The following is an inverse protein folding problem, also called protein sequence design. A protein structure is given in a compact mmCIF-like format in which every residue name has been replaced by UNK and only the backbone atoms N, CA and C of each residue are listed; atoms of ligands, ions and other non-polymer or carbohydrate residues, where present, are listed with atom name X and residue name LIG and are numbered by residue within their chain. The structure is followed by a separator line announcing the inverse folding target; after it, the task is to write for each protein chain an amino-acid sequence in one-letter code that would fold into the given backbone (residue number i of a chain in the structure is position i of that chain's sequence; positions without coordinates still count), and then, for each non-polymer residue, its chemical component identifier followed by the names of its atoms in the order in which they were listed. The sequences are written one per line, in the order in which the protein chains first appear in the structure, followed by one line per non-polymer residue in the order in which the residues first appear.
data_IF_720456279503
#
_entry.id   IF_720456279503
#
_cell.length_a   1.000
_cell.length_b   1.000
_cell.length_c   1.000
_cell.angle_alpha   90.00
_cell.angle_beta   90.00
_cell.angle_gamma   90.00
#
_symmetry.space_group_name_H-M   'P 1'
#
loop_
_entity.id
_entity.type
_entity.pdbx_description
1 polymer ?
#
# COMPACT_ATOMS: atom_id res chain seq x y z
N UNK A 1 -5.90 14.48 -7.14
CA UNK A 1 -4.97 14.77 -8.34
C UNK A 1 -5.75 13.87 -9.62
N UNK A 2 -4.93 14.04 -11.00
CA UNK A 2 -5.15 13.99 -11.52
C UNK A 2 -4.85 12.44 -12.75
N UNK A 3 -4.59 11.36 -13.14
CA UNK A 3 -4.08 10.98 -14.52
C UNK A 3 -4.50 11.44 -15.74
N UNK A 4 -2.97 11.58 -16.69
CA UNK A 4 -3.11 12.03 -17.82
C UNK A 4 -3.64 11.39 -18.87
N UNK A 5 -4.23 11.52 -19.87
CA UNK A 5 -4.84 10.63 -21.06
C UNK A 5 -4.64 9.29 -21.37
N UNK A 6 -3.15 9.10 -21.22
CA UNK A 6 -2.84 7.61 -21.17
C UNK A 6 -2.86 6.65 -19.69
N UNK A 7 -3.45 7.23 -18.54
CA UNK A 7 -3.21 6.48 -17.22
C UNK A 7 -2.02 6.98 -16.60
N UNK A 8 -1.23 7.90 -16.47
CA UNK A 8 0.12 7.95 -16.32
C UNK A 8 -0.04 9.04 -15.23
N UNK A 9 0.04 8.35 -13.97
CA UNK A 9 0.52 9.32 -12.58
C UNK A 9 1.64 10.18 -12.15
N UNK A 10 2.00 11.59 -12.37
CA UNK A 10 2.67 12.41 -12.33
C UNK A 10 2.89 12.13 -10.46
N UNK A 11 3.82 10.88 -10.01
CA UNK A 11 4.15 10.99 -8.75
C UNK A 11 4.63 12.43 -7.87
N UNK A 12 3.86 12.96 -6.78
CA UNK A 12 4.55 13.99 -6.00
C UNK A 12 5.83 13.93 -5.97
N UNK A 13 6.94 15.11 -6.11
CA UNK A 13 7.83 15.05 -5.26
C UNK A 13 8.18 14.44 -3.84
N UNK A 14 7.49 15.38 -3.09
CA UNK A 14 7.47 15.42 -1.55
C UNK A 14 7.18 13.73 -1.19
N UNK A 15 6.63 12.56 -1.77
CA UNK A 15 6.01 11.51 -1.83
C UNK A 15 7.29 10.93 -2.65
N UNK A 16 7.99 11.00 -3.09
CA UNK A 16 9.46 10.42 -3.97
C UNK A 16 10.66 10.42 -2.80
N UNK A 17 10.75 11.69 -2.38
CA UNK A 17 11.28 11.65 -1.18
C UNK A 17 11.58 10.88 0.01
N UNK A 18 10.27 10.77 0.56
CA UNK A 18 10.30 9.75 1.22
C UNK A 18 10.61 7.95 0.93
N UNK A 19 10.91 7.70 -0.36
CA UNK A 19 11.27 6.39 -0.41
C UNK A 19 12.35 6.47 -0.60
N UNK A 20 13.34 5.43 0.34
CA UNK A 20 14.64 5.03 0.65
C UNK A 20 15.34 5.09 -1.11
N UNK A 21 16.12 5.66 -0.95
CA UNK A 21 17.12 5.87 -2.30
C UNK A 21 17.26 4.32 -2.60
N UNK A 22 17.73 3.28 -1.85
CA UNK A 22 17.80 1.68 -1.97
C UNK A 22 16.58 1.68 -3.41
N UNK A 23 15.78 2.47 -3.28
CA UNK A 23 14.07 1.52 -4.16
C UNK A 23 14.93 2.12 -5.79
N UNK A 24 15.68 2.92 -5.70
CA UNK A 24 16.14 3.33 -7.00
C UNK A 24 15.05 3.39 -8.00
N UNK A 25 14.15 4.35 -8.08
CA UNK A 25 12.91 4.50 -8.74
C UNK A 25 12.12 3.73 -9.17
N UNK A 26 12.39 2.37 -8.56
CA UNK A 26 11.14 1.09 -8.78
C UNK A 26 10.22 0.78 -7.42
N UNK A 27 9.23 0.34 -8.28
CA UNK A 27 8.22 0.33 -7.35
C UNK A 27 7.39 -1.20 -7.71
N UNK A 28 6.57 -2.06 -6.53
CA UNK A 28 5.87 -2.92 -6.90
C UNK A 28 4.12 -2.06 -6.53
N UNK A 29 3.46 -2.15 -7.59
CA UNK A 29 2.38 -1.79 -7.93
C UNK A 29 1.28 -3.18 -7.60
N UNK A 30 0.31 -2.88 -6.39
CA UNK A 30 -0.52 -4.38 -6.09
C UNK A 30 -1.61 -3.68 -6.00
N UNK A 31 -2.71 -4.85 -5.57
CA UNK A 31 -3.90 -4.07 -4.83
C UNK A 31 -4.19 -4.54 -3.13
N UNK A 32 -4.17 -3.36 -2.81
CA UNK A 32 -4.61 -3.27 -1.84
C UNK A 32 -5.63 -4.04 -0.74
N UNK A 33 -5.69 -4.02 0.35
CA UNK A 33 -6.92 -5.04 0.96
C UNK A 33 -7.90 -4.31 1.04
N UNK A 34 -8.25 -3.35 0.76
CA UNK A 34 -9.73 -2.34 0.43
C UNK A 34 -9.56 -2.16 -0.93
N UNK A 35 -10.47 -1.55 -1.54
CA UNK A 35 -10.60 -1.37 -2.85
C UNK A 35 -9.66 -0.03 -3.64
N UNK A 36 -8.75 0.08 -3.20
CA UNK A 36 -7.63 0.29 -3.36
C UNK A 36 -6.49 -0.18 -4.32
N UNK A 37 -5.39 0.54 -4.54
CA UNK A 37 -3.91 0.05 -5.00
C UNK A 37 -2.94 0.55 -4.20
N UNK A 38 -2.27 -0.70 -3.92
CA UNK A 38 -0.75 0.03 -3.04
C UNK A 38 0.46 -0.14 -3.98
N UNK A 39 0.84 0.82 -3.62
CA UNK A 39 1.89 1.35 -4.01
C UNK A 39 3.76 1.57 -3.34
N UNK A 40 4.21 -0.14 -3.66
CA UNK A 40 5.64 0.17 -2.66
C UNK A 40 6.25 0.42 -3.59
N UNK A 41 7.54 1.23 -2.77
CA UNK A 41 9.13 1.15 -3.07
C UNK A 41 9.19 -0.46 -3.08
N UNK A 42 10.61 -0.46 -3.82
CA UNK A 42 10.65 -2.13 -3.49
C UNK A 42 11.73 -2.89 -2.81
N UNK A 43 12.38 -2.07 -1.83
CA UNK A 43 12.91 -2.30 -0.58
C UNK A 43 12.06 -2.59 0.45
N UNK A 44 10.72 -1.82 0.62
CA UNK A 44 9.83 -2.12 1.23
C UNK A 44 9.19 -3.64 0.77
N UNK A 45 8.68 -3.59 -0.30
CA UNK A 45 7.59 -4.68 -0.85
C UNK A 45 8.94 -6.00 -0.99
N UNK A 46 10.00 -5.60 -0.71
CA UNK A 46 11.17 -7.10 -0.02
C UNK A 46 10.64 -8.13 0.84
N UNK A 47 10.84 -6.65 1.28
CA UNK A 47 10.50 -6.93 2.86
C UNK A 47 9.08 -7.68 3.26
N UNK A 48 8.17 -7.02 2.69
CA UNK A 48 7.00 -8.09 2.81
C UNK A 48 6.58 -9.13 1.77
N UNK A 49 7.44 -9.08 0.98
CA UNK A 49 7.16 -11.01 -0.19
C UNK A 49 8.17 -11.81 0.60
N UNK A 50 9.33 -11.65 1.27
CA UNK A 50 10.11 -11.98 2.07
C UNK A 50 9.94 -12.90 3.27
N UNK A 51 8.70 -11.72 3.85
CA UNK A 51 8.01 -12.42 5.40
C UNK A 51 6.77 -13.09 4.57
N UNK A 52 5.44 -13.32 3.76
CA UNK A 52 5.04 -13.97 3.09
C UNK A 52 6.03 -15.13 2.86
N UNK A 53 6.91 -14.93 1.79
CA UNK A 53 7.17 -16.78 1.46
C UNK A 53 7.64 -17.35 2.98
N UNK A 54 7.93 -16.70 3.53
CA UNK A 54 8.78 -17.96 4.57
C UNK A 54 7.30 -18.17 5.68
N UNK A 55 6.38 -18.18 5.04
CA UNK A 55 5.31 -18.64 5.99
C UNK A 55 5.56 -20.39 5.52
N UNK A 56 4.79 -20.83 6.41
CA UNK A 56 4.82 -22.77 6.42
C UNK A 56 3.79 -22.94 4.98
N UNK A 57 4.10 -22.86 3.90
CA UNK A 57 3.67 -23.29 2.80
C UNK A 57 2.68 -24.42 2.82
N UNK A 58 2.79 -25.25 3.58
CA UNK A 58 2.53 -26.80 3.77
C UNK A 58 0.83 -26.28 4.31
N UNK A 59 0.33 -25.02 5.25
CA UNK A 59 -0.85 -24.91 5.89
C UNK A 59 -1.74 -23.97 4.56
N UNK A 60 -2.61 -24.39 4.36
CA UNK A 60 -3.62 -24.55 2.93
C UNK A 60 -3.90 -22.95 2.81
N UNK A 61 -4.32 -22.05 4.36
CA UNK A 61 -4.76 -20.89 4.64
C UNK A 61 -3.43 -19.88 4.34
N UNK A 62 -2.45 -20.32 4.47
CA UNK A 62 -1.00 -20.04 4.49
C UNK A 62 -0.90 -19.26 2.68
N UNK A 63 -1.07 -20.68 1.97
CA UNK A 63 -0.98 -20.70 0.76
C UNK A 63 -2.06 -20.23 -0.03
N UNK A 64 -3.29 -19.78 0.52
CA UNK A 64 -4.52 -19.13 -0.23
C UNK A 64 -3.75 -17.42 -0.04
N UNK A 65 -3.63 -17.21 1.36
CA UNK A 65 -3.48 -16.03 1.42
C UNK A 65 -2.25 -15.22 0.71
N UNK A 66 -0.97 -16.21 0.38
CA UNK A 66 -0.04 -15.48 -0.50
C UNK A 66 -0.41 -16.00 -1.99
N UNK A 67 -0.69 -16.23 -2.24
CA UNK A 67 -1.57 -16.67 -3.97
C UNK A 67 -2.19 -15.28 -3.67
N UNK A 68 -3.31 -15.46 -3.28
CA UNK A 68 -4.25 -14.02 -3.11
C UNK A 68 -3.19 -12.30 -3.58
N UNK A 69 -2.41 -12.30 -2.21
CA UNK A 69 -1.83 -11.76 -2.17
C UNK A 69 -0.73 -10.86 -3.31
N UNK A 70 -0.43 -11.90 -3.92
CA UNK A 70 0.22 -11.46 -4.99
C UNK A 70 -0.14 -11.67 -6.37
N UNK A 71 -1.52 -11.87 -6.31
CA UNK A 71 -2.21 -11.66 -7.33
C UNK A 71 -2.56 -10.62 -8.30
N UNK A 72 -2.08 -10.29 -9.60
CA UNK A 72 -1.58 -8.80 -10.04
C UNK A 72 -0.73 -7.73 -9.38
N UNK A 73 0.17 -8.33 -8.70
CA UNK A 73 1.15 -7.56 -8.91
C UNK A 73 2.00 -7.36 -9.73
N UNK A 74 3.01 -5.84 -10.01
CA UNK A 74 3.43 -5.64 -11.19
C UNK A 74 4.83 -4.54 -10.73
N UNK A 75 6.01 -5.25 -11.10
CA UNK A 75 7.09 -4.02 -11.30
C UNK A 75 7.05 -2.77 -12.11
N UNK A 76 7.14 -2.05 -11.66
CA UNK A 76 7.32 -0.78 -12.45
C UNK A 76 8.15 0.50 -12.01
N UNK A 77 8.56 1.33 -13.34
CA UNK A 77 9.50 2.04 -12.90
C UNK A 77 8.94 3.67 -13.22
N UNK A 78 9.46 4.45 -12.62
CA UNK A 78 8.89 5.80 -13.43
C UNK A 78 9.61 6.11 -14.31
N UNK A 79 8.87 7.07 -15.50
CA UNK A 79 9.26 7.42 -16.86
C UNK A 79 10.32 8.68 -16.55
N UNK A 80 11.06 9.57 -17.49
CA UNK A 80 11.80 10.12 -17.35
C UNK A 80 11.24 12.03 -17.13
N UNK A 81 9.81 11.94 -17.03
CA UNK A 81 9.19 12.82 -16.22
C UNK A 81 8.81 12.38 -15.25
N UNK A 82 8.99 11.64 -14.23
CA UNK A 82 8.86 11.28 -13.19
C UNK A 82 6.91 10.55 -12.84
N UNK A 83 6.30 9.51 -14.04
CA UNK A 83 5.31 9.34 -14.20
C UNK A 83 5.28 8.02 -14.15
N UNK A 84 4.00 7.39 -13.51
CA UNK A 84 4.12 5.80 -13.88
C UNK A 84 2.58 5.48 -14.47
N UNK A 85 3.18 4.78 -15.13
CA UNK A 85 1.95 4.05 -16.03
C UNK A 85 1.34 3.16 -15.20
N UNK A 86 -0.24 3.45 -15.13
CA UNK A 86 -0.97 2.28 -14.30
C UNK A 86 -1.72 1.79 -15.04
N UNK A 87 -1.71 0.38 -15.06
CA UNK A 87 -2.46 -0.43 -15.72
C UNK A 87 -3.70 -1.04 -15.77
N UNK A 88 -4.94 -0.18 -16.47
CA UNK A 88 -5.93 -0.47 -17.07
C UNK A 88 -6.75 -1.28 -16.04
N UNK A 89 -6.38 -2.62 -16.14
CA UNK A 89 -7.25 -3.56 -14.96
C UNK A 89 -7.41 -3.22 -13.49
N UNK A 90 -5.80 -2.94 -13.11
CA UNK A 90 -5.48 -2.16 -11.83
C UNK A 90 -6.16 -0.62 -11.01
N UNK A 91 -6.61 -0.07 -12.55
CA UNK A 91 -7.64 1.19 -12.12
C UNK A 91 -9.06 0.74 -12.25
N UNK A 92 -9.44 -0.42 -12.63
CA UNK A 92 -10.86 -1.00 -13.01
C UNK A 92 -10.82 -1.27 -11.71
N UNK A 93 -10.14 -2.14 -11.28
CA UNK A 93 -10.08 -3.00 -9.68
C UNK A 93 -10.46 -1.89 -8.84
N UNK A 94 -9.92 -0.58 -8.53
CA UNK A 94 -10.21 0.16 -8.09
C UNK A 94 -10.76 1.24 -7.98
N UNK A 95 -11.36 1.08 -9.18
CA UNK A 95 -12.63 2.24 -9.77
C UNK A 95 -11.92 3.44 -9.86
N UNK A 96 -11.32 3.30 -10.25
CA UNK A 96 -10.25 4.82 -10.82
C UNK A 96 -10.62 5.56 -11.95
N UNK A 97 -10.65 6.30 -12.50
CA UNK A 97 -10.74 7.12 -13.77
C UNK A 97 -10.24 8.12 -13.98
N UNK A 98 -10.49 8.98 -13.72
CA UNK A 98 -8.93 10.21 -14.08
C UNK A 98 -8.91 10.89 -12.63
N UNK A 99 -9.47 10.99 -11.83
CA UNK A 99 -9.01 11.50 -10.34
C UNK A 99 -8.83 10.91 -9.44
N UNK A 100 -7.41 11.16 -8.68
CA UNK A 100 -7.19 9.68 -8.14
C UNK A 100 -6.58 10.57 -6.97
N UNK A 101 -6.58 9.75 -5.41
CA UNK A 101 -6.56 10.03 -4.32
C UNK A 101 -5.19 9.64 -3.81
N UNK A 102 -4.50 10.14 -3.72
CA UNK A 102 -3.06 9.20 -2.95
C UNK A 102 -2.83 9.70 -1.25
N UNK A 103 -2.70 8.21 -0.63
CA UNK A 103 -2.57 8.82 0.80
C UNK A 103 -1.62 7.37 1.62
N UNK A 104 -0.51 8.64 1.68
CA UNK A 104 0.88 7.71 2.14
C UNK A 104 1.10 7.44 3.19
N UNK A 105 0.97 6.33 4.04
CA UNK A 105 1.16 6.10 5.43
C UNK A 105 2.31 4.85 5.28
N UNK A 106 2.80 5.10 6.75
CA UNK A 106 3.61 3.35 6.71
C UNK A 106 4.64 3.26 5.82
N UNK A 107 4.86 2.30 5.52
CA UNK A 107 5.93 1.70 4.22
C UNK A 107 5.05 1.93 2.73
N UNK A 108 4.04 2.61 2.20
CA UNK A 108 3.71 2.19 1.02
C UNK A 108 2.51 3.53 0.59
N UNK A 109 2.10 3.74 -0.45
CA UNK A 109 1.18 4.78 -0.99
C UNK A 109 -0.12 4.43 -1.26
N UNK A 110 -1.07 4.59 -0.60
CA UNK A 110 -1.97 3.96 -1.34
C UNK A 110 -3.36 4.99 -2.12
N UNK A 111 -3.67 4.18 -3.23
CA UNK A 111 -4.25 4.89 -5.18
C UNK A 111 -5.42 4.33 -4.84
N UNK A 112 -6.64 5.55 -4.47
CA UNK A 112 -7.65 5.22 -4.27
C UNK A 112 -8.41 5.76 -5.35
N UNK A 113 -9.88 5.33 -5.50
CA UNK A 113 -10.66 6.47 -6.62
C UNK A 113 -11.13 7.66 -5.34
N UNK A 114 -11.96 8.94 -5.85
CA UNK A 114 -12.35 9.96 -4.67
C UNK A 114 -13.01 9.31 -4.28
N UNK A 115 -14.45 8.44 -4.56
CA UNK A 115 -15.78 8.11 -4.12
C UNK A 115 -15.49 6.62 -3.12
N UNK A 116 -14.02 5.64 -3.56
CA UNK A 116 -13.67 4.89 -2.44
C UNK A 116 -13.25 5.42 -1.56
N UNK A 117 -12.53 6.61 -1.40
CA UNK A 117 -11.45 7.35 -0.35
C UNK A 117 -12.43 7.87 0.79
N UNK A 118 -14.19 8.52 0.20
CA UNK A 118 -14.60 9.16 1.01
C UNK A 118 -15.34 8.13 1.63
N UNK A 119 -16.19 7.08 1.28
CA UNK A 119 -16.42 5.60 1.82
C UNK A 119 -16.02 5.05 2.70
N UNK A 120 -14.47 5.12 2.21
CA UNK A 120 -13.39 4.19 3.67
C UNK A 120 -13.59 5.56 4.49
N UNK A 121 -13.60 6.72 4.57
CA UNK A 121 -13.09 7.79 5.32
C UNK A 121 -14.59 7.89 6.42
N UNK A 122 -15.65 7.84 5.47
CA UNK A 122 -17.30 7.66 6.34
C UNK A 122 -17.11 6.41 6.97
N UNK A 123 -17.00 5.64 6.90
CA UNK A 123 -16.86 4.14 7.55
C UNK A 123 -16.47 3.91 8.96
N UNK A 124 -16.53 5.26 9.81
CA UNK A 124 -15.88 4.76 11.37
C UNK A 124 -16.15 3.84 11.86
N UNK A 125 -15.50 3.36 12.86
CA UNK A 125 -15.58 2.50 13.86
C UNK A 125 -16.52 3.11 15.10
N UNK A 126 -17.59 2.26 15.38
CA UNK A 126 -18.69 2.96 16.23
C UNK A 126 -18.36 3.55 17.37
N UNK A 127 -17.16 3.00 18.01
CA UNK A 127 -16.52 3.11 19.22
C UNK A 127 -14.72 3.59 18.38
N UNK A 128 -14.36 4.22 18.33
CA UNK A 128 -13.07 4.40 17.93
C UNK A 128 -12.12 4.14 18.99
N UNK A 129 -12.43 4.99 20.46
CA UNK A 129 -11.96 4.80 21.48
C UNK A 129 -11.34 2.90 21.68
N UNK A 130 -12.72 2.12 21.94
CA UNK A 130 -12.57 0.76 21.91
C UNK A 130 -11.71 0.19 21.54
N UNK A 131 -11.68 0.31 20.25
CA UNK A 131 -10.84 -0.15 19.11
C UNK A 131 -9.49 0.27 19.58
N UNK A 132 -9.36 1.57 19.11
CA UNK A 132 -7.74 1.63 20.04
C UNK A 132 -7.02 1.08 21.11
N UNK A 133 -8.50 0.81 22.05
CA UNK A 133 -8.24 0.37 22.98
C UNK A 133 -7.46 -1.75 23.06
N UNK A 134 -8.12 -1.56 22.09
CA UNK A 134 -8.27 -3.22 21.54
C UNK A 134 -6.94 -3.85 20.89
N UNK A 135 -5.96 -2.24 20.20
CA UNK A 135 -5.23 -2.72 19.21
C UNK A 135 -4.07 -2.58 19.97
N UNK A 136 -4.29 -1.41 20.46
CA UNK A 136 -2.52 -0.90 21.12
C UNK A 136 -2.61 -0.51 22.25
N UNK A 137 -3.85 -1.40 23.34
CA UNK A 137 -3.78 -1.46 24.34
C UNK A 137 -2.87 -2.04 25.29
N UNK A 138 -2.23 -2.97 24.64
CA UNK A 138 -0.55 -3.92 25.21
C UNK A 138 0.09 -3.54 24.72
N UNK A 139 0.58 -2.23 24.38
CA UNK A 139 1.39 -2.03 22.90
C UNK A 139 2.16 -1.20 24.29
N UNK A 140 3.85 -1.84 23.98
CA UNK A 140 4.73 -0.69 25.36
C UNK A 140 5.16 0.72 24.10
N UNK A 141 4.92 1.77 24.39
CA UNK A 141 5.45 2.93 23.59
C UNK A 141 6.33 3.69 24.53
N UNK A 142 7.24 3.12 25.26
CA UNK A 142 7.69 3.74 26.55
C UNK A 142 9.64 2.94 25.77
N UNK A 143 10.03 3.10 25.17
CA UNK A 143 11.32 2.63 24.70
C UNK A 143 11.34 1.24 24.68
N UNK A 144 10.56 1.01 24.33
CA UNK A 144 10.35 -0.52 24.21
C UNK A 144 10.75 -0.67 22.81
N UNK A 145 10.90 -0.22 22.95
CA UNK A 145 11.11 -0.60 22.30
C UNK A 145 11.03 -1.31 21.87
N UNK A 146 11.17 -1.28 22.12
CA UNK A 146 11.52 -1.63 21.80
C UNK A 146 11.90 -3.11 22.13
N UNK A 147 12.01 -3.09 22.14
CA UNK A 147 11.78 -3.98 22.67
C UNK A 147 10.97 -4.32 22.31
N UNK A 148 11.42 -4.69 21.35
CA UNK A 148 10.20 -4.47 21.38
C UNK A 148 9.93 -4.91 21.26
N UNK A 149 9.68 -5.16 21.24
CA UNK A 149 9.10 -5.33 21.46
C UNK A 149 8.26 -5.59 21.59
N UNK A 150 8.88 -5.21 21.54
CA UNK A 150 8.61 -4.93 21.84
C UNK A 150 8.16 -5.13 21.70
N UNK A 151 8.17 -5.08 22.12
CA UNK A 151 8.58 -5.42 22.20
C UNK A 151 8.07 -5.25 22.44
#
# INVERSE_FOLDING_TARGET
MKLDAKGRLSLPAALRKQMAPEANERFMLNRGFENCLALYPMDEWKKISDAINGLNMFVAKNREFARYFFRGAMEMGLDGAGRLLLPKRMLEYAGIDREIVLFGWGNKIELWSPENYNKMLNSEPADFAKLAEEVMGNINLNGGGAERGLS
#
